data_IF_687072112294
#
_entry.id   IF_687072112294
#
_cell.length_a   1.000
_cell.length_b   1.000
_cell.length_c   1.000
_cell.angle_alpha   90.00
_cell.angle_beta   90.00
_cell.angle_gamma   90.00
#
_symmetry.space_group_name_H-M   'P 1'
#
loop_
_entity.id
_entity.type
_entity.pdbx_description
1 polymer ?
#
# COMPACT_ATOMS: atom_id res chain seq x y z
N UNK A 1 -20.83 6.43 23.40
CA UNK A 1 -21.99 5.86 22.81
C UNK A 1 -22.41 4.48 23.69
N UNK A 2 -23.62 4.54 24.05
CA UNK A 2 -23.60 3.52 24.94
C UNK A 2 -24.74 2.54 24.13
N UNK A 3 -24.39 1.50 24.07
CA UNK A 3 -24.80 0.53 23.55
C UNK A 3 -25.74 -0.68 24.48
N UNK A 4 -27.53 -0.75 24.49
CA UNK A 4 -28.13 -1.72 25.36
C UNK A 4 -28.55 -2.82 24.25
N UNK A 5 -28.18 -4.13 24.65
CA UNK A 5 -28.48 -4.27 23.53
C UNK A 5 -30.22 -4.90 25.23
N UNK A 6 -31.91 -4.77 24.61
CA UNK A 6 -32.74 -5.26 25.03
C UNK A 6 -33.54 -5.92 24.44
N UNK A 7 -34.58 -6.47 24.69
CA UNK A 7 -35.49 -7.44 24.10
C UNK A 7 -36.59 -6.27 24.26
N UNK A 8 -37.19 -6.09 23.22
CA UNK A 8 -38.24 -4.78 23.29
C UNK A 8 -39.51 -5.28 22.22
N UNK A 9 -40.83 -4.51 22.98
CA UNK A 9 -42.12 -5.45 22.40
C UNK A 9 -42.26 -4.63 20.83
N UNK A 10 -43.30 -5.41 19.84
CA UNK A 10 -42.94 -4.54 18.34
C UNK A 10 -44.05 -3.40 19.06
N UNK A 11 -43.84 -2.17 18.39
CA UNK A 11 -44.40 -1.27 18.13
C UNK A 11 -43.79 -0.58 17.05
N UNK A 12 -44.10 -0.32 16.08
CA UNK A 12 -44.06 0.37 14.52
C UNK A 12 -42.37 -0.24 13.77
N UNK A 13 -42.41 -0.57 13.04
CA UNK A 13 -41.39 -1.15 12.17
C UNK A 13 -40.20 -0.45 12.52
N UNK A 14 -38.77 -0.42 13.20
CA UNK A 14 -38.11 -0.09 13.62
C UNK A 14 -37.00 0.31 12.41
N UNK A 15 -36.67 2.08 12.71
CA UNK A 15 -35.85 2.60 11.45
C UNK A 15 -34.55 1.36 11.52
N UNK A 16 -33.99 1.36 10.25
CA UNK A 16 -32.91 0.59 10.15
C UNK A 16 -31.77 1.16 9.88
N UNK A 17 -30.70 0.08 10.57
CA UNK A 17 -29.18 0.82 11.19
C UNK A 17 -28.08 -0.26 10.00
N UNK A 18 -27.17 -0.21 9.44
CA UNK A 18 -25.77 -0.92 9.33
C UNK A 18 -24.86 -0.82 10.53
N UNK A 19 -24.65 -1.71 11.19
CA UNK A 19 -23.28 -2.16 11.60
C UNK A 19 -21.94 -2.36 10.93
N UNK A 20 -20.75 -2.10 11.80
CA UNK A 20 -19.72 -2.31 11.22
C UNK A 20 -19.73 -3.61 11.91
N UNK A 21 -18.67 -4.46 11.54
CA UNK A 21 -18.15 -5.97 11.52
C UNK A 21 -17.66 -5.97 13.13
N UNK A 22 -16.96 -5.11 13.34
CA UNK A 22 -16.24 -5.06 14.64
C UNK A 22 -17.24 -5.01 15.53
N UNK A 23 -17.70 -3.96 15.32
CA UNK A 23 -19.29 -3.67 16.96
C UNK A 23 -20.22 -4.92 16.69
N UNK A 24 -20.56 -5.47 15.59
CA UNK A 24 -21.16 -6.43 15.08
C UNK A 24 -20.42 -7.75 16.34
N UNK A 25 -18.97 -7.81 16.09
CA UNK A 25 -18.59 -9.18 17.01
C UNK A 25 -18.08 -8.98 18.28
N UNK A 26 -17.65 -7.74 18.65
CA UNK A 26 -17.77 -7.20 19.90
C UNK A 26 -18.84 -7.15 20.75
N UNK A 27 -20.08 -6.94 20.19
CA UNK A 27 -21.33 -6.87 21.24
C UNK A 27 -21.93 -7.97 20.67
N UNK A 28 -21.46 -8.97 20.30
CA UNK A 28 -22.82 -10.30 19.60
C UNK A 28 -23.91 -9.97 19.03
N UNK A 29 -23.93 -8.74 17.94
CA UNK A 29 -24.89 -8.50 17.66
C UNK A 29 -25.16 -8.94 15.72
N UNK A 30 -26.49 -9.78 15.60
CA UNK A 30 -26.66 -10.51 14.10
C UNK A 30 -27.74 -9.10 13.72
N UNK A 31 -27.66 -9.30 12.06
CA UNK A 31 -28.68 -8.78 11.09
C UNK A 31 -30.20 -9.70 11.80
N UNK A 32 -31.06 -8.44 11.77
CA UNK A 32 -32.41 -8.73 12.35
C UNK A 32 -32.50 -7.93 14.10
N UNK A 33 -31.62 -8.27 14.69
CA UNK A 33 -31.46 -7.84 15.94
C UNK A 33 -32.05 -6.29 16.31
N UNK A 34 -32.40 -5.96 17.37
CA UNK A 34 -32.97 -4.66 17.85
C UNK A 34 -31.88 -4.32 19.25
N UNK A 35 -31.61 -2.90 18.56
CA UNK A 35 -30.28 -1.93 19.16
C UNK A 35 -31.09 -1.18 19.27
N UNK A 36 -30.54 -0.02 20.89
CA UNK A 36 -31.05 0.91 21.18
C UNK A 36 -29.66 2.06 21.38
N UNK A 37 -29.78 2.88 20.37
CA UNK A 37 -28.96 4.33 20.10
C UNK A 37 -29.25 5.19 20.98
N UNK A 38 -28.04 6.09 21.52
CA UNK A 38 -28.71 7.34 22.19
C UNK A 38 -26.96 8.33 21.49
N UNK A 39 -27.70 9.80 21.09
CA UNK A 39 -26.62 10.54 20.77
C UNK A 39 -25.84 11.29 22.34
N UNK A 40 -27.06 11.00 23.43
CA UNK A 40 -26.10 11.75 24.23
C UNK A 40 -25.28 10.55 24.80
N UNK A 41 -24.32 10.95 25.90
CA UNK A 41 -23.25 10.18 26.31
C UNK A 41 -23.96 9.26 27.72
N UNK A 42 -24.90 9.96 28.44
CA UNK A 42 -25.56 9.67 29.88
C UNK A 42 -26.57 8.64 29.57
N UNK A 43 -26.77 8.03 28.02
CA UNK A 43 -27.92 7.47 27.41
C UNK A 43 -29.23 8.28 27.36
N UNK A 44 -29.40 9.37 27.60
CA UNK A 44 -30.79 10.03 27.83
C UNK A 44 -31.35 9.89 26.32
N UNK A 45 -32.27 10.02 25.82
CA UNK A 45 -32.86 10.05 24.31
C UNK A 45 -32.98 8.53 23.31
N UNK A 46 -32.67 7.67 23.65
CA UNK A 46 -32.49 6.49 22.97
C UNK A 46 -33.69 6.25 22.35
N UNK A 47 -33.46 5.65 20.58
CA UNK A 47 -34.30 5.31 19.95
C UNK A 47 -33.80 3.50 19.87
N UNK A 48 -34.90 2.80 19.21
CA UNK A 48 -35.37 1.49 18.68
C UNK A 48 -34.33 1.44 17.60
N UNK A 49 -33.76 0.53 16.66
CA UNK A 49 -33.13 0.50 15.74
C UNK A 49 -32.93 -0.94 15.26
N UNK A 50 -33.09 -1.53 14.02
CA UNK A 50 -33.07 -2.97 13.45
C UNK A 50 -32.04 -2.64 12.79
N UNK A 51 -30.81 -3.95 13.32
CA UNK A 51 -29.95 -3.61 12.43
C UNK A 51 -30.14 -4.92 10.94
N UNK A 52 -30.57 -3.88 9.80
CA UNK A 52 -30.29 -4.36 8.55
C UNK A 52 -29.63 -5.18 7.84
N UNK A 53 -28.07 -4.93 8.40
CA UNK A 53 -26.67 -5.20 8.17
C UNK A 53 -25.58 -5.21 9.02
N UNK A 54 -24.49 -6.19 8.50
CA UNK A 54 -23.20 -5.56 8.74
C UNK A 54 -22.46 -5.23 7.58
N UNK A 55 -21.42 -4.24 7.52
CA UNK A 55 -20.56 -3.67 6.73
C UNK A 55 -19.32 -3.82 7.22
N UNK A 56 -18.09 -3.85 6.46
CA UNK A 56 -17.29 -4.07 6.57
C UNK A 56 -16.56 -1.95 6.58
N UNK A 57 -16.02 -1.71 7.30
CA UNK A 57 -15.71 -0.29 7.54
C UNK A 57 -14.07 -0.16 6.35
N UNK A 58 -14.14 0.98 5.53
CA UNK A 58 -13.31 1.61 4.58
C UNK A 58 -11.95 1.48 5.68
N UNK A 59 -11.48 0.96 4.59
CA UNK A 59 -9.80 0.79 5.55
C UNK A 59 -9.48 2.08 5.57
N UNK A 60 -8.60 3.03 6.84
CA UNK A 60 -7.98 4.02 6.79
C UNK A 60 -7.34 3.75 7.61
N UNK A 61 -5.95 3.85 6.87
CA UNK A 61 -4.79 4.09 6.84
C UNK A 61 -3.99 4.78 8.57
N UNK A 62 -4.77 6.04 8.49
CA UNK A 62 -4.37 6.58 10.09
C UNK A 62 -5.26 6.34 11.08
N UNK A 63 -5.61 5.38 11.27
CA UNK A 63 -6.74 4.95 11.92
C UNK A 63 -6.06 3.06 12.37
N UNK A 64 -4.85 2.79 11.93
CA UNK A 64 -4.19 1.42 11.97
C UNK A 64 -4.34 1.15 13.45
N UNK A 65 -4.93 0.10 13.44
CA UNK A 65 -5.22 -1.00 14.77
C UNK A 65 -6.13 -0.48 15.99
N UNK A 66 -6.86 0.85 15.25
CA UNK A 66 -8.27 1.00 15.96
C UNK A 66 -9.27 0.36 15.89
N UNK A 67 -10.59 -0.06 16.70
CA UNK A 67 -11.52 -1.01 17.03
C UNK A 67 -12.67 -0.12 16.56
N UNK A 68 -13.11 -0.45 14.87
CA UNK A 68 -13.83 0.67 14.00
C UNK A 68 -15.11 0.21 14.60
N UNK A 69 -15.60 1.09 15.37
CA UNK A 69 -17.32 0.87 15.96
C UNK A 69 -17.90 1.72 15.55
N UNK A 70 -18.96 1.59 14.27
CA UNK A 70 -19.17 2.44 13.49
C UNK A 70 -20.46 2.39 13.52
N UNK A 71 -21.73 2.92 13.77
CA UNK A 71 -23.21 2.93 13.35
C UNK A 71 -23.49 3.79 12.01
N UNK A 72 -24.06 3.38 11.08
CA UNK A 72 -24.77 4.23 9.65
C UNK A 72 -25.98 4.05 9.78
N UNK A 73 -26.59 5.43 10.27
CA UNK A 73 -28.09 5.34 9.95
C UNK A 73 -28.39 6.24 8.52
N UNK A 74 -29.85 6.02 8.15
CA UNK A 74 -30.29 7.24 7.14
C UNK A 74 -29.88 8.73 7.61
N UNK A 75 -30.05 9.59 6.60
CA UNK A 75 -29.39 10.75 7.08
C UNK A 75 -30.45 11.90 8.34
N UNK A 76 -32.31 11.84 8.04
CA UNK A 76 -33.20 12.15 8.67
C UNK A 76 -33.33 11.11 10.19
N UNK A 77 -32.87 9.71 9.99
CA UNK A 77 -33.14 9.13 11.39
C UNK A 77 -32.16 9.82 12.34
N UNK A 78 -30.54 10.09 11.77
CA UNK A 78 -29.37 10.45 12.46
C UNK A 78 -29.56 11.97 12.67
N UNK A 79 -30.06 12.73 12.09
CA UNK A 79 -30.94 14.50 12.20
C UNK A 79 -31.70 14.51 13.52
N UNK A 80 -32.75 13.38 13.45
CA UNK A 80 -33.52 13.16 14.41
C UNK A 80 -32.95 12.66 16.21
N UNK A 81 -32.30 11.61 15.99
CA UNK A 81 -31.11 11.36 16.90
C UNK A 81 -30.57 12.00 17.94
N UNK A 82 -29.77 13.36 16.59
CA UNK A 82 -28.71 13.89 17.30
C UNK A 82 -29.53 15.75 17.40
N UNK A 83 -30.40 15.78 17.25
CA UNK A 83 -31.49 16.85 17.36
C UNK A 83 -31.18 17.76 19.13
N UNK A 84 -30.64 19.06 19.40
CA UNK A 84 -30.43 19.06 20.52
C UNK A 84 -31.31 19.98 20.57
N UNK A 85 -31.61 19.81 22.23
CA UNK A 85 -32.72 20.73 22.67
C UNK A 85 -33.12 22.55 22.27
N UNK A 86 -33.92 22.72 21.79
CA UNK A 86 -33.72 24.66 20.79
C UNK A 86 -33.77 24.92 20.01
N UNK A 87 -32.89 23.72 19.15
CA UNK A 87 -33.11 24.09 17.49
C UNK A 87 -34.49 24.03 16.75
N UNK A 88 -34.16 25.45 15.70
CA UNK A 88 -35.33 25.38 14.85
C UNK A 88 -35.93 23.93 14.36
N UNK A 89 -36.88 23.49 14.20
CA UNK A 89 -37.25 22.46 13.44
C UNK A 89 -37.07 22.64 11.82
N UNK A 90 -36.35 21.76 11.38
CA UNK A 90 -35.37 22.01 9.80
C UNK A 90 -34.38 22.62 9.61
N UNK A 91 -33.54 23.11 10.79
CA UNK A 91 -32.25 23.17 10.68
C UNK A 91 -31.45 21.68 10.75
N UNK A 92 -30.88 21.82 9.45
CA UNK A 92 -29.89 20.55 9.55
C UNK A 92 -28.60 20.44 9.49
N UNK A 93 -27.86 20.41 10.40
CA UNK A 93 -25.79 20.40 10.41
C UNK A 93 -25.14 19.64 9.82
N UNK A 94 -24.66 19.66 8.94
CA UNK A 94 -23.88 18.39 8.35
C UNK A 94 -22.55 19.28 7.83
N UNK A 95 -21.63 18.31 9.29
CA UNK A 95 -19.91 18.49 9.73
C UNK A 95 -19.45 18.35 8.12
N UNK A 96 -19.62 17.32 7.25
CA UNK A 96 -18.66 17.18 5.92
C UNK A 96 -19.35 16.64 4.56
N UNK A 97 -19.33 17.05 3.46
CA UNK A 97 -20.43 16.73 2.52
C UNK A 97 -18.87 16.32 1.39
N UNK A 98 -19.05 14.69 1.30
CA UNK A 98 -18.69 14.07 0.14
C UNK A 98 -19.07 14.26 -1.11
N UNK A 99 -18.27 14.93 -1.97
CA UNK A 99 -18.87 15.26 -3.48
C UNK A 99 -18.33 14.06 -4.50
N UNK A 100 -18.73 13.51 -4.71
CA UNK A 100 -17.57 12.81 -6.52
C UNK A 100 -17.92 13.55 -7.88
N UNK A 101 -17.06 13.83 -8.14
CA UNK A 101 -16.91 14.20 -9.32
C UNK A 101 -16.90 13.50 -10.78
N UNK A 102 -17.08 14.01 -11.83
CA UNK A 102 -17.33 12.70 -12.92
C UNK A 102 -15.66 13.10 -13.34
N UNK A 103 -15.04 13.81 -13.52
CA UNK A 103 -13.67 13.95 -13.68
C UNK A 103 -12.90 14.26 -12.19
N UNK A 104 -11.89 13.58 -11.73
CA UNK A 104 -11.28 13.76 -10.44
C UNK A 104 -10.12 14.93 -10.85
N UNK A 105 -9.91 15.04 -12.03
CA UNK A 105 -8.94 16.47 -12.39
C UNK A 105 -9.57 17.68 -12.13
N UNK A 106 -11.07 17.92 -12.16
CA UNK A 106 -11.18 19.15 -11.75
C UNK A 106 -11.77 19.56 -9.92
N UNK A 107 -11.38 18.48 -9.53
CA UNK A 107 -11.24 18.81 -7.93
C UNK A 107 -10.77 20.47 -7.67
N UNK A 108 -9.77 20.93 -8.57
CA UNK A 108 -9.10 22.07 -7.24
C UNK A 108 -9.79 22.76 -8.16
N UNK A 109 -10.45 23.01 -9.67
CA UNK A 109 -11.49 23.86 -9.97
C UNK A 109 -12.56 24.08 -9.52
N UNK A 110 -13.00 23.13 -8.59
CA UNK A 110 -14.37 22.92 -8.25
C UNK A 110 -14.15 23.36 -6.28
N UNK A 111 -13.34 22.94 -6.26
CA UNK A 111 -12.79 23.25 -4.75
C UNK A 111 -12.34 25.23 -4.56
N UNK A 112 -11.96 25.76 -5.78
CA UNK A 112 -11.64 27.51 -5.93
C UNK A 112 -12.95 27.94 -6.09
N UNK A 113 -14.30 27.09 -7.29
CA UNK A 113 -15.61 27.66 -7.18
C UNK A 113 -16.44 27.80 -6.27
N UNK A 114 -16.36 26.62 -5.26
CA UNK A 114 -17.17 26.19 -4.08
C UNK A 114 -17.08 27.72 -3.18
N UNK A 115 -15.33 27.79 -2.89
CA UNK A 115 -15.07 28.82 -1.70
C UNK A 115 -14.80 30.23 -2.24
N UNK A 116 -15.45 30.57 -3.49
CA UNK A 116 -15.85 31.92 -3.96
C UNK A 116 -17.20 32.43 -4.10
N UNK A 117 -18.04 31.11 -3.94
CA UNK A 117 -19.52 31.40 -3.58
C UNK A 117 -20.35 31.19 -2.55
N UNK A 118 -19.87 30.42 -1.93
CA UNK A 118 -19.80 29.80 -0.40
C UNK A 118 -19.02 30.13 0.32
N UNK A 119 -18.74 31.59 1.08
CA UNK A 119 -17.62 31.84 1.78
C UNK A 119 -18.32 30.81 3.27
N UNK A 120 -17.32 30.73 3.93
CA UNK A 120 -17.25 29.63 5.09
C UNK A 120 -17.16 28.22 4.98
N UNK A 121 -17.59 27.77 3.39
CA UNK A 121 -17.05 26.36 3.40
C UNK A 121 -15.70 26.29 2.88
N UNK A 122 -15.13 24.77 3.27
CA UNK A 122 -14.00 24.80 2.99
C UNK A 122 -14.12 23.51 1.99
N UNK A 123 -13.91 23.54 0.39
CA UNK A 123 -13.83 22.35 -0.13
C UNK A 123 -12.35 21.92 -0.45
N UNK A 124 -11.72 20.68 0.09
CA UNK A 124 -11.08 20.09 -0.44
C UNK A 124 -10.75 19.21 -1.10
N UNK A 125 -9.97 18.47 -1.99
CA UNK A 125 -9.80 17.30 -2.51
C UNK A 125 -9.51 15.86 -1.38
N UNK A 126 -10.77 14.99 -1.78
CA UNK A 126 -10.46 13.78 -0.45
C UNK A 126 -8.97 13.00 -0.78
N UNK A 127 -8.38 12.54 -1.99
CA UNK A 127 -7.46 12.45 -2.87
C UNK A 127 -6.44 13.59 -2.77
N UNK A 128 -5.29 13.04 -1.42
CA UNK A 128 -4.46 14.16 -1.22
C UNK A 128 -3.91 15.30 -2.63
N UNK A 129 -3.89 16.48 -2.19
CA UNK A 129 -3.46 17.39 -3.34
C UNK A 129 -2.17 16.82 -4.04
N UNK A 130 -1.41 16.65 -4.86
CA UNK A 130 0.02 16.89 -5.41
C UNK A 130 0.39 18.45 -4.70
N UNK A 131 0.94 18.44 -3.87
CA UNK A 131 1.95 19.53 -2.82
C UNK A 131 1.44 19.53 -1.81
N UNK A 132 0.27 19.10 -1.07
CA UNK A 132 0.15 19.24 0.20
C UNK A 132 0.99 18.47 1.09
N UNK A 133 2.05 18.98 1.70
CA UNK A 133 3.16 18.67 3.00
C UNK A 133 2.60 17.69 4.00
N UNK A 134 1.30 16.63 3.32
CA UNK A 134 0.90 15.68 4.17
C UNK A 134 1.55 14.35 4.66
N UNK A 135 1.35 13.55 5.44
CA UNK A 135 2.70 12.48 6.24
C UNK A 135 2.55 11.67 5.29
N UNK A 136 1.92 11.24 4.18
CA UNK A 136 1.89 10.61 3.37
C UNK A 136 3.20 10.67 2.35
N UNK A 137 3.12 12.46 1.71
CA UNK A 137 4.36 12.71 0.99
C UNK A 137 5.80 12.52 1.64
N UNK A 138 5.80 13.01 3.37
CA UNK A 138 6.95 12.46 3.83
C UNK A 138 7.14 10.10 4.06
N UNK A 139 6.16 10.16 4.23
CA UNK A 139 6.43 8.42 4.24
C UNK A 139 7.08 8.02 2.56
N UNK A 140 5.96 8.41 1.41
CA UNK A 140 6.63 7.94 0.07
C UNK A 140 8.33 8.35 0.07
N UNK A 141 8.45 9.51 0.28
CA UNK A 141 9.89 9.71 -0.14
C UNK A 141 10.55 8.91 1.09
N UNK A 142 10.59 8.58 2.12
CA UNK A 142 11.32 7.74 2.99
C UNK A 142 11.52 6.11 2.08
N UNK A 143 9.97 5.72 1.58
CA UNK A 143 10.31 4.64 1.17
C UNK A 143 11.03 4.86 0.20
N UNK A 144 11.00 5.87 -0.83
CA UNK A 144 12.37 5.63 -1.86
C UNK A 144 13.81 5.86 -1.52
N UNK A 145 13.80 6.50 -0.78
CA UNK A 145 15.08 6.72 -0.29
C UNK A 145 15.58 5.43 0.24
N UNK A 146 14.96 4.26 1.02
CA UNK A 146 14.91 3.20 1.05
C UNK A 146 15.28 2.26 0.20
N UNK A 147 14.52 2.47 -0.73
CA UNK A 147 14.62 1.89 -2.19
C UNK A 147 15.82 2.00 -2.75
N UNK A 148 16.53 3.13 -2.86
CA UNK A 148 17.65 4.02 -3.36
C UNK A 148 19.10 2.98 -3.01
N UNK A 149 18.75 3.19 -1.34
CA UNK A 149 20.30 2.42 -0.75
C UNK A 149 20.05 1.32 -1.00
N UNK A 150 18.85 0.69 -0.74
CA UNK A 150 18.84 -1.28 -0.84
C UNK A 150 19.40 -1.36 -2.75
N UNK A 151 18.71 -0.90 -3.71
CA UNK A 151 19.74 -0.89 -5.03
C UNK A 151 21.08 -0.37 -5.08
N UNK A 152 21.28 0.57 -4.19
CA UNK A 152 23.20 0.79 -4.20
C UNK A 152 23.65 -0.15 -3.13
N UNK A 153 23.32 -0.82 -1.97
CA UNK A 153 23.50 -1.90 -1.83
C UNK A 153 23.68 -3.29 -2.26
N UNK A 154 22.50 -3.55 -2.89
CA UNK A 154 22.61 -5.04 -3.53
C UNK A 154 23.14 -5.10 -5.06
N UNK A 155 23.74 -3.68 -5.48
CA UNK A 155 24.48 -3.76 -6.54
C UNK A 155 25.86 -3.76 -6.59
N UNK A 156 26.25 -2.98 -4.88
CA UNK A 156 27.78 -3.11 -4.75
C UNK A 156 28.02 -4.58 -4.10
N UNK A 157 26.93 -5.07 -3.48
CA UNK A 157 27.36 -6.61 -2.99
C UNK A 157 27.30 -7.79 -4.36
N UNK A 158 26.19 -6.98 -5.54
CA UNK A 158 26.62 -8.40 -6.72
C UNK A 158 27.57 -8.07 -7.54
N UNK A 159 28.43 -6.84 -7.60
CA UNK A 159 29.37 -6.45 -7.84
C UNK A 159 30.81 -7.40 -7.07
N UNK A 160 30.34 -6.95 -5.86
CA UNK A 160 31.63 -7.98 -5.42
C UNK A 160 31.16 -9.32 -5.36
N UNK A 161 30.43 -10.25 -5.68
CA UNK A 161 29.96 -11.42 -5.88
C UNK A 161 30.68 -12.00 -7.13
N UNK A 162 30.51 -10.53 -8.50
CA UNK A 162 30.65 -11.31 -9.54
C UNK A 162 32.30 -11.29 -9.68
N UNK A 163 32.61 -10.23 -9.12
CA UNK A 163 34.52 -10.22 -9.05
C UNK A 163 35.01 -11.22 -8.32
N UNK A 164 34.61 -11.79 -7.36
CA UNK A 164 34.98 -12.99 -6.70
C UNK A 164 34.81 -14.58 -7.64
N UNK A 165 33.87 -14.52 -8.13
CA UNK A 165 33.23 -15.91 -9.20
C UNK A 165 34.39 -15.30 -10.64
N UNK A 166 34.76 -14.14 -10.85
CA UNK A 166 35.75 -14.09 -11.67
C UNK A 166 37.32 -14.54 -11.31
N UNK A 167 37.12 -14.11 -9.97
CA UNK A 167 38.82 -14.56 -9.70
C UNK A 167 38.83 -16.26 -9.39
N UNK A 168 37.70 -16.79 -9.42
CA UNK A 168 38.12 -18.25 -9.10
C UNK A 168 38.23 -18.75 -10.69
N UNK A 169 38.05 -18.02 -11.84
CA UNK A 169 37.96 -18.25 -13.14
C UNK A 169 38.96 -17.74 -13.96
N UNK A 170 40.04 -17.31 -13.15
CA UNK A 170 40.94 -16.85 -13.81
C UNK A 170 42.28 -18.33 -14.13
N UNK A 171 42.70 -19.01 -13.54
CA UNK A 171 43.28 -20.54 -13.98
C UNK A 171 42.85 -20.91 -15.68
N UNK A 172 41.23 -21.30 -15.56
CA UNK A 172 40.68 -21.58 -16.61
C UNK A 172 40.73 -20.40 -18.03
N UNK A 173 40.77 -19.13 -17.72
CA UNK A 173 40.76 -17.89 -18.39
C UNK A 173 42.49 -17.95 -18.94
N UNK A 174 43.24 -18.53 -17.84
CA UNK A 174 44.23 -17.99 -18.41
C UNK A 174 44.49 -19.58 -19.56
N UNK A 175 44.43 -20.96 -19.45
CA UNK A 175 44.12 -22.21 -19.81
C UNK A 175 43.83 -21.66 -21.47
N UNK A 176 42.53 -20.96 -21.92
CA UNK A 176 41.97 -20.72 -22.64
C UNK A 176 42.76 -19.99 -23.65
N UNK A 177 43.31 -18.69 -22.84
CA UNK A 177 44.02 -18.03 -23.47
C UNK A 177 45.57 -18.66 -24.17
N UNK A 178 45.69 -19.35 -23.22
CA UNK A 178 47.34 -19.92 -23.78
C UNK A 178 47.28 -21.35 -25.05
N UNK A 179 46.12 -21.60 -24.88
CA UNK A 179 45.37 -22.67 -26.54
C UNK A 179 45.26 -21.37 -27.28
N UNK A 180 45.11 -20.18 -27.40
CA UNK A 180 44.63 -19.04 -28.80
C UNK A 180 43.79 -18.74 -28.52
N UNK A 181 42.55 -18.70 -27.87
CA UNK A 181 41.21 -18.41 -27.93
C UNK A 181 41.39 -16.78 -28.08
N UNK A 182 40.47 -15.94 -28.61
CA UNK A 182 40.57 -15.07 -28.99
C UNK A 182 39.63 -14.54 -27.72
N UNK A 183 40.42 -13.10 -26.75
CA UNK A 183 39.72 -12.28 -25.78
C UNK A 183 38.16 -11.84 -26.11
N UNK A 184 37.71 -11.82 -27.54
CA UNK A 184 36.23 -11.47 -27.96
C UNK A 184 35.69 -12.43 -27.55
N UNK A 185 36.12 -13.61 -27.77
CA UNK A 185 35.36 -15.04 -27.15
C UNK A 185 34.82 -15.18 -25.80
N UNK A 186 35.74 -15.05 -25.33
CA UNK A 186 35.79 -15.34 -23.39
C UNK A 186 35.00 -14.04 -22.80
N UNK A 187 34.93 -13.27 -23.59
CA UNK A 187 33.88 -11.78 -23.37
C UNK A 187 32.26 -12.10 -23.76
N UNK A 188 32.33 -12.85 -24.77
CA UNK A 188 31.09 -12.95 -25.59
C UNK A 188 30.78 -14.23 -24.49
N UNK A 189 30.99 -15.38 -24.16
CA UNK A 189 30.54 -16.09 -23.02
C UNK A 189 30.40 -15.96 -21.86
N UNK A 190 31.17 -14.61 -21.20
CA UNK A 190 31.08 -14.37 -20.05
C UNK A 190 29.70 -13.27 -19.84
N UNK A 191 29.51 -12.58 -21.16
CA UNK A 191 28.78 -11.74 -21.03
C UNK A 191 26.90 -12.68 -21.71
N UNK A 192 27.17 -13.82 -21.79
CA UNK A 192 25.83 -14.74 -22.37
C UNK A 192 25.23 -14.98 -20.74
N UNK A 193 26.89 -15.45 -19.77
CA UNK A 193 26.40 -16.09 -18.95
C UNK A 193 26.03 -14.92 -17.63
N UNK A 194 26.45 -14.08 -17.96
CA UNK A 194 25.95 -12.46 -17.19
C UNK A 194 24.42 -12.45 -17.38
N UNK A 195 24.18 -12.52 -18.34
CA UNK A 195 22.25 -12.53 -19.14
C UNK A 195 21.93 -13.09 -18.55
N UNK A 196 21.98 -14.22 -18.74
CA UNK A 196 21.56 -15.38 -17.61
C UNK A 196 21.01 -15.74 -16.18
N UNK A 197 22.49 -15.53 -15.54
CA UNK A 197 22.43 -14.73 -14.37
C UNK A 197 21.41 -13.52 -14.19
N UNK A 198 21.45 -13.06 -15.15
CA UNK A 198 20.57 -11.57 -14.43
C UNK A 198 19.27 -11.75 -14.50
N UNK A 199 18.76 -12.48 -15.79
CA UNK A 199 17.64 -12.74 -15.97
C UNK A 199 16.85 -14.11 -14.96
N UNK A 200 17.37 -14.68 -14.90
CA UNK A 200 17.13 -15.99 -13.86
C UNK A 200 17.16 -15.18 -12.70
N UNK A 201 17.72 -14.55 -11.79
CA UNK A 201 17.75 -13.70 -10.45
C UNK A 201 17.02 -12.44 -10.79
N UNK A 202 15.90 -11.87 -11.87
CA UNK A 202 15.10 -10.98 -11.74
C UNK A 202 13.73 -11.56 -12.14
N UNK A 203 13.98 -12.80 -12.60
CA UNK A 203 12.77 -13.91 -12.70
C UNK A 203 12.36 -13.97 -11.02
N UNK A 204 13.37 -15.34 -10.78
CA UNK A 204 13.02 -15.33 -8.88
C UNK A 204 12.96 -14.38 -8.25
N UNK A 205 13.47 -13.38 -8.42
CA UNK A 205 13.09 -12.05 -7.14
C UNK A 205 12.18 -11.42 -7.68
N UNK A 206 11.25 -11.23 -8.98
CA UNK A 206 9.93 -11.36 -8.76
C UNK A 206 9.20 -12.04 -8.09
N UNK A 207 9.30 -13.89 -8.62
CA UNK A 207 8.10 -15.04 -7.91
C UNK A 207 8.27 -14.77 -6.67
N UNK A 208 9.41 -14.32 -5.49
CA UNK A 208 9.62 -14.08 -4.79
C UNK A 208 8.78 -12.53 -4.01
N UNK A 209 9.01 -11.91 -4.65
CA UNK A 209 8.08 -10.79 -4.40
C UNK A 209 6.53 -10.52 -4.73
N UNK A 210 5.42 -11.25 -5.64
CA UNK A 210 4.30 -11.87 -5.45
C UNK A 210 4.27 -12.90 -4.23
N UNK A 211 5.03 -13.75 -4.22
CA UNK A 211 5.10 -14.77 -2.76
C UNK A 211 4.43 -13.67 -1.44
N UNK A 212 5.24 -12.82 -1.58
CA UNK A 212 5.77 -12.43 -0.10
C UNK A 212 4.91 -10.99 0.02
N UNK A 213 4.24 -10.54 -1.15
CA UNK A 213 2.82 -9.42 -0.86
C UNK A 213 1.99 -9.91 -0.95
N UNK A 214 1.32 -11.72 -1.13
CA UNK A 214 0.29 -12.36 -0.08
C UNK A 214 0.72 -12.75 1.23
N UNK A 215 1.85 -13.15 1.63
CA UNK A 215 2.38 -13.05 3.25
C UNK A 215 2.03 -11.87 3.60
N UNK A 216 2.40 -10.81 3.18
CA UNK A 216 2.57 -9.80 3.80
C UNK A 216 1.36 -9.30 4.14
N UNK A 217 0.44 -9.22 3.00
CA UNK A 217 -1.17 -8.40 3.28
C UNK A 217 -1.86 -9.45 4.46
N UNK A 218 -1.68 -10.74 3.96
CA UNK A 218 -2.78 -11.67 5.01
C UNK A 218 -2.24 -11.47 6.44
N UNK A 219 -0.61 -11.26 6.59
CA UNK A 219 -0.74 -11.22 8.32
C UNK A 219 -1.09 -9.84 8.53
N UNK A 220 -0.78 -8.65 7.67
CA UNK A 220 -0.86 -7.60 8.52
C UNK A 220 -2.86 -7.17 8.62
N UNK A 221 -3.05 -7.67 7.59
CA UNK A 221 -4.94 -7.81 7.62
C UNK A 221 -5.17 -8.24 8.46
N UNK A 222 -4.75 -9.51 8.96
CA UNK A 222 -5.18 -10.29 10.32
C UNK A 222 -4.53 -9.96 11.89
N UNK A 223 -3.35 -9.27 11.70
CA UNK A 223 -2.39 -8.18 12.84
C UNK A 223 -3.44 -7.50 13.34
N UNK A 224 -3.91 -6.67 12.29
CA UNK A 224 -4.62 -5.27 12.60
C UNK A 224 -6.19 -5.62 12.25
N UNK A 225 -6.73 -6.62 11.86
CA UNK A 225 -8.02 -6.34 11.67
C UNK A 225 -8.75 -5.11 10.36
N UNK A 226 -7.94 -5.51 9.46
CA UNK A 226 -8.13 -4.62 8.54
C UNK A 226 -8.46 -5.33 6.95
N UNK A 227 -9.08 -4.98 6.05
CA UNK A 227 -9.19 -5.00 4.85
C UNK A 227 -8.18 -4.35 4.08
N UNK A 228 -7.31 -3.74 4.56
CA UNK A 228 -6.57 -2.69 4.01
C UNK A 228 -4.98 -3.69 3.00
N UNK A 229 -4.50 -2.96 1.80
CA UNK A 229 -3.65 -3.74 1.29
C UNK A 229 -2.41 -3.22 1.37
N UNK A 230 -1.34 -3.25 2.25
CA UNK A 230 -0.32 -2.83 2.63
C UNK A 230 0.89 -2.89 1.07
N UNK A 231 0.97 -4.01 0.68
CA UNK A 231 2.00 -3.96 -0.40
C UNK A 231 0.88 -4.66 -1.91
N UNK A 232 1.53 -3.77 -2.84
CA UNK A 232 1.23 -4.17 -4.26
C UNK A 232 1.85 -4.15 -5.17
N UNK A 233 2.23 -4.93 -5.54
CA UNK A 233 3.48 -5.30 -6.79
C UNK A 233 2.60 -5.52 -8.50
N UNK A 234 2.27 -3.96 -8.81
CA UNK A 234 1.87 -3.62 -9.90
C UNK A 234 2.96 -4.20 -11.09
N UNK A 235 2.21 -4.38 -12.39
CA UNK A 235 3.01 -4.91 -13.76
C UNK A 235 3.92 -3.86 -14.19
N UNK A 236 3.87 -2.62 -13.83
CA UNK A 236 4.73 -1.44 -14.06
C UNK A 236 5.83 -1.08 -13.19
N UNK A 237 5.77 -1.49 -12.19
CA UNK A 237 6.73 -1.26 -10.95
C UNK A 237 7.83 -2.66 -11.04
N UNK A 238 6.62 -3.90 -11.50
CA UNK A 238 7.32 -5.22 -11.72
C UNK A 238 8.70 -4.90 -12.95
N UNK A 239 8.07 -3.99 -14.23
CA UNK A 239 8.78 -4.04 -15.33
C UNK A 239 9.85 -2.93 -15.01
N UNK A 240 9.95 -1.87 -14.56
CA UNK A 240 10.83 -0.78 -13.99
C UNK A 240 12.10 -1.78 -13.04
N UNK A 241 11.58 -2.98 -12.18
CA UNK A 241 12.38 -3.13 -11.11
C UNK A 241 13.09 -4.30 -12.51
N UNK A 242 13.00 -5.59 -13.12
CA UNK A 242 13.56 -5.98 -13.93
C UNK A 242 14.22 -4.89 -15.23
N UNK A 243 14.02 -3.83 -15.37
CA UNK A 243 14.47 -2.78 -16.70
C UNK A 243 15.91 -2.59 -15.82
N UNK A 244 15.77 -2.24 -14.71
CA UNK A 244 17.19 -2.18 -13.59
C UNK A 244 17.71 -3.12 -13.37
N UNK A 245 17.34 -4.33 -13.11
CA UNK A 245 18.01 -5.28 -12.41
C UNK A 245 19.01 -6.17 -13.61
N UNK A 246 18.29 -6.58 -14.41
CA UNK A 246 19.22 -7.10 -15.60
C UNK A 246 20.11 -6.12 -16.68
N UNK A 247 20.08 -4.74 -16.48
CA UNK A 247 21.16 -4.19 -17.11
C UNK A 247 22.46 -4.13 -15.90
N UNK A 248 21.56 -3.61 -14.92
CA UNK A 248 22.78 -3.63 -13.72
C UNK A 248 23.86 -5.18 -13.50
N UNK A 249 22.88 -6.32 -13.53
CA UNK A 249 23.44 -7.25 -13.19
C UNK A 249 24.75 -7.74 -14.39
N UNK A 250 24.22 -7.43 -15.93
CA UNK A 250 25.18 -7.75 -16.95
C UNK A 250 26.27 -6.69 -16.72
N UNK A 251 25.88 -5.13 -16.46
CA UNK A 251 26.79 -4.74 -16.70
C UNK A 251 27.84 -5.07 -15.10
N UNK A 252 27.61 -5.34 -14.24
CA UNK A 252 28.87 -5.79 -12.99
C UNK A 252 29.40 -6.92 -13.66
N UNK A 253 28.25 -7.57 -14.53
CA UNK A 253 29.77 -9.41 -15.17
C UNK A 253 30.92 -8.73 -16.13
N UNK A 254 30.07 -7.61 -16.92
CA UNK A 254 31.44 -7.29 -17.87
C UNK A 254 32.50 -6.17 -17.14
N UNK A 255 31.72 -5.58 -16.54
CA UNK A 255 33.35 -4.69 -15.52
C UNK A 255 34.25 -5.72 -15.23
N UNK A 256 33.23 -6.91 -14.26
CA UNK A 256 34.41 -7.90 -13.86
C UNK A 256 35.41 -8.63 -14.75
N UNK A 257 34.68 -8.75 -15.66
CA UNK A 257 35.97 -9.27 -16.70
C UNK A 257 36.83 -8.76 -17.57
N UNK A 258 36.12 -7.21 -18.00
CA UNK A 258 37.11 -6.35 -18.54
C UNK A 258 38.10 -5.83 -17.51
N UNK A 259 38.12 -6.01 -16.22
CA UNK A 259 39.21 -5.89 -14.83
C UNK A 259 39.95 -7.08 -14.92
N UNK A 260 39.86 -8.09 -15.29
CA UNK A 260 40.29 -9.66 -15.45
C UNK A 260 40.92 -9.63 -16.30
N UNK A 261 40.33 -9.01 -18.17
CA UNK A 261 41.24 -8.95 -18.73
C UNK A 261 42.23 -7.86 -19.08
N UNK A 262 42.11 -6.94 -18.44
CA UNK A 262 43.14 -6.14 -18.49
C UNK A 262 44.91 -6.48 -17.82
N UNK A 263 44.79 -7.41 -16.93
CA UNK A 263 45.96 -8.15 -16.37
C UNK A 263 46.76 -8.74 -17.56
N UNK A 264 47.84 -8.16 -17.10
CA UNK A 264 49.04 -9.01 -18.68
C UNK A 264 48.16 -10.51 -17.82
N UNK A 265 48.50 -11.66 -19.43
CA UNK A 265 48.19 -12.74 -19.01
C UNK A 265 48.90 -13.77 -18.51
N UNK A 266 50.55 -13.27 -18.70
CA UNK A 266 51.64 -14.02 -17.64
C UNK A 266 51.37 -14.07 -16.47
N UNK A 267 50.99 -12.87 -15.85
CA UNK A 267 50.45 -13.00 -14.43
C UNK A 267 49.62 -13.64 -13.67
N UNK A 268 48.49 -14.17 -14.31
CA UNK A 268 47.53 -14.90 -14.32
C UNK A 268 48.15 -16.49 -14.24
N UNK A 269 49.17 -16.81 -15.02
CA UNK A 269 49.64 -18.70 -15.29
C UNK A 269 50.75 -18.78 -14.19
N UNK A 270 51.07 -17.54 -13.15
CA UNK A 270 51.77 -17.73 -12.09
C UNK A 270 51.88 -18.04 -10.63
N UNK A 271 50.53 -19.01 -10.40
CA UNK A 271 50.29 -18.92 -9.37
C UNK A 271 49.88 -20.92 -9.17
#
# INVERSE_FOLDING_TARGET
MLLAAGAARAADNPASVLISRQLAEAEHLGVGDIVRLSAAADGSDTREFRIAGIYEPTPDPVKLGAVIREVRLHLPDLLELTREPGMPAGSEYVRNINVALVDPNDARAFARDVGARMPGIAARPATGAAGSTGPFVVLERFHLAIAMVTIIASTVFLLALTIMLVDERRPTVGVLRLIGLPTRRILVQLFIEGVLIATAGSLFGLVLALGAEGIINRFFQWRYDTALVFVRVTPEVAAVCVAIAVPLGVSATVVAAWALLRRNGLSLARR
#
